data_IF_232304580676
#
_entry.id   IF_232304580676
#
_cell.length_a   1.000
_cell.length_b   1.000
_cell.length_c   1.000
_cell.angle_alpha   90.00
_cell.angle_beta   90.00
_cell.angle_gamma   90.00
#
_symmetry.space_group_name_H-M   'P 1'
#
loop_
_entity.id
_entity.type
_entity.pdbx_description
1 polymer ?
#
# COMPACT_ATOMS: atom_id res chain seq x y z
N UNK A 1 -74.22 -63.46 26.62
CA UNK A 1 -73.45 -64.41 25.78
C UNK A 1 -73.00 -64.51 24.95
N UNK A 2 -71.48 -64.27 25.99
CA UNK A 2 -70.25 -63.92 26.03
C UNK A 2 -69.58 -65.02 25.25
N UNK A 3 -69.52 -65.77 24.00
CA UNK A 3 -69.00 -66.59 23.73
C UNK A 3 -67.48 -66.14 23.22
N UNK A 4 -66.34 -66.90 23.81
CA UNK A 4 -65.23 -66.24 23.42
C UNK A 4 -65.47 -65.96 21.79
N UNK A 5 -64.98 -64.54 21.51
CA UNK A 5 -64.38 -64.74 19.86
C UNK A 5 -63.34 -65.09 20.05
N UNK A 6 -63.03 -66.53 19.92
CA UNK A 6 -61.70 -67.68 19.34
C UNK A 6 -61.16 -66.59 17.88
N UNK A 7 -60.11 -66.10 18.46
CA UNK A 7 -59.51 -65.21 17.75
C UNK A 7 -59.16 -66.25 17.04
N UNK A 8 -59.96 -66.95 15.55
CA UNK A 8 -59.83 -67.79 14.68
C UNK A 8 -58.27 -67.84 15.09
N UNK A 9 -57.92 -69.40 14.67
CA UNK A 9 -56.43 -69.66 14.42
C UNK A 9 -56.38 -69.16 12.84
N UNK A 10 -55.59 -68.01 12.82
CA UNK A 10 -55.33 -67.02 12.30
C UNK A 10 -54.34 -68.75 11.16
N UNK A 11 -54.53 -68.77 10.19
CA UNK A 11 -53.91 -69.70 9.23
C UNK A 11 -52.46 -69.39 9.18
N UNK A 12 -51.84 -71.00 9.56
CA UNK A 12 -50.24 -70.49 9.75
C UNK A 12 -49.72 -69.46 8.51
N UNK A 13 -50.25 -70.35 7.29
CA UNK A 13 -49.20 -69.01 6.24
C UNK A 13 -49.66 -67.69 6.66
N UNK A 14 -50.75 -67.25 6.80
CA UNK A 14 -51.41 -65.71 7.73
C UNK A 14 -50.49 -64.86 8.27
N UNK A 15 -50.71 -66.18 9.80
CA UNK A 15 -49.48 -65.43 10.52
C UNK A 15 -47.68 -65.35 10.21
N UNK A 16 -47.44 -66.42 9.27
CA UNK A 16 -45.85 -66.26 8.52
C UNK A 16 -46.14 -65.10 7.87
N UNK A 17 -46.50 -64.58 6.71
CA UNK A 17 -47.09 -63.47 6.06
C UNK A 17 -46.79 -62.34 6.72
N UNK A 18 -47.57 -62.03 7.74
CA UNK A 18 -47.81 -60.71 8.55
C UNK A 18 -46.12 -60.97 9.79
N UNK A 19 -45.93 -61.74 10.19
CA UNK A 19 -44.38 -61.76 10.43
C UNK A 19 -43.65 -61.19 9.51
N UNK A 20 -43.65 -62.11 8.32
CA UNK A 20 -42.42 -61.04 7.04
C UNK A 20 -43.13 -60.03 6.41
N UNK A 21 -43.54 -59.56 6.43
CA UNK A 21 -44.54 -57.88 6.51
C UNK A 21 -44.22 -57.03 7.59
N UNK A 22 -44.28 -57.67 8.73
CA UNK A 22 -43.83 -56.81 10.15
C UNK A 22 -42.27 -56.64 10.40
N UNK A 23 -41.49 -57.96 10.32
CA UNK A 23 -40.06 -57.78 9.54
C UNK A 23 -39.68 -56.42 8.52
N UNK A 24 -40.31 -56.79 7.16
CA UNK A 24 -39.68 -55.57 6.68
C UNK A 24 -40.01 -54.62 6.99
N UNK A 25 -40.94 -54.41 7.57
CA UNK A 25 -41.37 -52.90 8.22
C UNK A 25 -40.55 -52.47 9.28
N UNK A 26 -40.37 -53.02 10.10
CA UNK A 26 -39.47 -52.72 11.22
C UNK A 26 -37.91 -52.54 10.54
N UNK A 27 -37.84 -53.10 9.82
CA UNK A 27 -36.24 -53.14 8.91
C UNK A 27 -36.16 -51.60 8.35
N UNK A 28 -37.48 -51.36 7.33
CA UNK A 28 -37.57 -50.37 6.69
C UNK A 28 -37.56 -48.88 7.42
N UNK A 29 -38.07 -49.12 8.72
CA UNK A 29 -38.52 -47.91 9.76
C UNK A 29 -36.63 -47.12 10.14
N UNK A 30 -35.95 -48.43 10.40
CA UNK A 30 -34.97 -48.63 10.97
C UNK A 30 -33.96 -48.05 10.07
N UNK A 31 -34.09 -48.10 8.93
CA UNK A 31 -33.42 -47.55 7.98
C UNK A 31 -33.50 -45.85 7.44
N UNK A 32 -34.87 -45.77 7.55
CA UNK A 32 -35.34 -44.78 7.70
C UNK A 32 -35.16 -43.55 8.32
N UNK A 33 -35.02 -43.97 9.92
CA UNK A 33 -34.44 -43.25 11.08
C UNK A 33 -33.04 -42.94 11.23
N UNK A 34 -32.19 -44.26 10.99
CA UNK A 34 -30.75 -44.61 11.10
C UNK A 34 -29.83 -43.64 10.17
N UNK A 35 -29.67 -43.95 9.39
CA UNK A 35 -29.09 -43.76 8.02
C UNK A 35 -29.19 -42.46 7.70
N UNK A 36 -30.10 -41.30 7.86
CA UNK A 36 -30.26 -39.97 8.06
C UNK A 36 -29.91 -39.92 9.18
N UNK A 37 -29.83 -39.69 10.46
CA UNK A 37 -29.57 -39.47 11.46
C UNK A 37 -27.99 -39.34 11.77
N UNK A 38 -27.36 -40.79 10.95
CA UNK A 38 -25.77 -40.85 10.85
C UNK A 38 -25.16 -39.92 9.89
N UNK A 39 -25.98 -39.60 8.48
CA UNK A 39 -25.71 -38.33 7.89
C UNK A 39 -25.85 -37.34 8.60
N UNK A 40 -26.63 -36.84 9.14
CA UNK A 40 -26.35 -35.56 9.53
C UNK A 40 -25.78 -35.35 10.75
N UNK A 41 -25.53 -36.32 11.45
CA UNK A 41 -24.07 -36.24 12.35
C UNK A 41 -22.96 -36.12 11.67
N UNK A 42 -22.66 -36.45 10.66
CA UNK A 42 -21.77 -36.16 9.69
C UNK A 42 -21.19 -35.20 9.03
N UNK A 43 -22.61 -34.35 8.66
CA UNK A 43 -22.80 -32.93 8.47
C UNK A 43 -22.10 -32.16 9.34
N UNK A 44 -22.58 -32.18 10.35
CA UNK A 44 -22.86 -31.63 12.08
C UNK A 44 -21.29 -31.28 11.92
N UNK A 45 -20.32 -32.42 11.87
CA UNK A 45 -18.98 -32.63 12.69
C UNK A 45 -18.78 -32.18 11.23
N UNK A 46 -18.62 -32.33 10.45
CA UNK A 46 -17.64 -31.09 8.68
C UNK A 46 -18.04 -29.71 9.53
N UNK A 47 -19.22 -29.12 9.56
CA UNK A 47 -19.36 -27.81 9.78
C UNK A 47 -18.69 -27.40 10.91
N UNK A 48 -18.89 -28.01 11.58
CA UNK A 48 -18.43 -27.82 13.26
C UNK A 48 -16.72 -27.76 12.76
N UNK A 49 -15.88 -28.40 11.92
CA UNK A 49 -14.66 -28.63 11.91
C UNK A 49 -14.49 -27.18 10.73
N UNK A 50 -14.85 -27.04 9.64
CA UNK A 50 -14.71 -26.47 8.57
C UNK A 50 -15.18 -24.88 8.91
N UNK A 51 -16.28 -24.72 9.67
CA UNK A 51 -17.04 -23.10 9.85
C UNK A 51 -15.71 -22.26 10.49
N UNK A 52 -15.15 -22.74 11.60
CA UNK A 52 -14.05 -21.91 12.21
C UNK A 52 -13.05 -21.68 11.19
N UNK A 53 -12.59 -22.65 10.58
CA UNK A 53 -11.51 -22.02 9.80
C UNK A 53 -11.43 -21.00 8.77
N UNK A 54 -12.99 -21.04 8.05
CA UNK A 54 -13.51 -20.39 7.31
C UNK A 54 -14.00 -18.81 7.68
N UNK A 55 -14.61 -18.94 9.10
CA UNK A 55 -14.33 -17.60 9.91
C UNK A 55 -13.19 -16.85 10.07
N UNK A 56 -11.83 -17.54 10.66
CA UNK A 56 -10.73 -17.25 10.21
C UNK A 56 -10.45 -16.45 9.16
N UNK A 57 -10.10 -17.11 8.18
CA UNK A 57 -9.84 -16.80 6.37
C UNK A 57 -10.75 -15.74 6.37
N UNK A 58 -12.03 -15.66 6.60
CA UNK A 58 -12.58 -14.11 6.45
C UNK A 58 -12.22 -13.18 7.19
N UNK A 59 -11.87 -13.59 8.50
CA UNK A 59 -11.20 -12.33 9.39
C UNK A 59 -10.05 -12.10 8.84
N UNK A 60 -8.76 -12.71 8.34
CA UNK A 60 -7.57 -12.28 7.72
C UNK A 60 -7.67 -11.94 5.74
N UNK A 61 -8.43 -12.15 5.57
CA UNK A 61 -9.17 -11.15 3.93
C UNK A 61 -9.48 -9.93 4.44
N UNK A 62 -10.28 -9.33 5.42
CA UNK A 62 -10.95 -8.09 6.39
C UNK A 62 -9.73 -8.00 6.23
N UNK A 63 -9.00 -7.82 7.39
CA UNK A 63 -7.39 -7.24 7.60
C UNK A 63 -6.98 -6.77 6.45
N UNK A 64 -6.86 -7.53 5.84
CA UNK A 64 -5.89 -7.49 4.66
C UNK A 64 -6.73 -6.59 3.69
N UNK A 65 -8.01 -6.62 3.80
CA UNK A 65 -8.72 -5.55 2.88
C UNK A 65 -8.62 -3.87 3.39
N UNK A 66 -8.75 -4.07 4.70
CA UNK A 66 -8.25 -3.12 5.55
C UNK A 66 -6.80 -1.97 5.20
N UNK A 67 -5.45 -3.48 5.12
CA UNK A 67 -4.53 -2.48 4.81
C UNK A 67 -4.37 -2.00 3.57
N UNK A 68 -5.32 -2.69 2.18
CA UNK A 68 -4.93 -2.23 1.01
C UNK A 68 -5.86 -1.20 0.78
N UNK A 69 -7.06 -0.61 1.50
CA UNK A 69 -7.34 0.35 1.41
C UNK A 69 -6.44 1.58 2.33
N UNK A 70 -6.09 1.39 3.35
CA UNK A 70 -4.80 2.24 3.76
C UNK A 70 -3.88 2.69 2.98
N UNK A 71 -3.45 1.84 2.42
CA UNK A 71 -2.17 2.16 1.69
C UNK A 71 -2.80 3.11 -0.18
N UNK A 72 -4.18 2.30 -0.82
CA UNK A 72 -4.65 2.65 -1.24
C UNK A 72 -5.28 4.97 -0.86
N UNK A 73 -5.58 4.79 0.25
CA UNK A 73 -5.70 6.46 0.41
C UNK A 73 -4.42 6.87 0.20
N UNK A 74 -3.29 6.73 0.82
CA UNK A 74 -2.30 7.21 0.86
C UNK A 74 -1.49 7.01 -0.19
N UNK A 75 -1.58 6.20 -1.21
CA UNK A 75 -1.45 6.63 -2.65
C UNK A 75 -2.04 7.50 -3.75
N UNK A 76 -3.28 7.89 -3.14
CA UNK A 76 -4.29 8.34 -3.54
C UNK A 76 -3.59 10.05 -3.49
N UNK A 77 -3.36 10.68 -2.04
CA UNK A 77 -2.88 11.47 -1.42
C UNK A 77 -1.57 11.55 -2.29
N UNK A 78 -0.47 10.92 -2.25
CA UNK A 78 0.56 10.81 -2.67
C UNK A 78 0.45 11.34 -4.31
N UNK A 79 -0.31 10.66 -4.87
CA UNK A 79 -0.47 11.25 -6.51
C UNK A 79 -1.51 12.68 -6.62
N UNK A 80 -2.23 13.10 -5.74
CA UNK A 80 -2.90 14.46 -5.46
C UNK A 80 -1.69 15.50 -5.49
N UNK A 81 -0.46 14.83 -4.10
CA UNK A 81 0.59 16.12 -3.84
C UNK A 81 1.07 16.28 -5.54
N UNK A 82 1.77 15.08 -5.82
CA UNK A 82 2.54 15.16 -6.67
C UNK A 82 1.73 16.49 -8.38
N UNK A 83 0.58 15.91 -8.33
CA UNK A 83 0.14 16.27 -9.78
C UNK A 83 -0.04 17.89 -9.36
N UNK A 84 -0.40 17.98 -8.02
CA UNK A 84 -0.99 19.44 -7.52
C UNK A 84 0.66 20.38 -7.68
N UNK A 85 1.97 19.62 -7.58
CA UNK A 85 3.09 20.21 -7.82
C UNK A 85 3.12 20.47 -9.33
N UNK A 86 2.94 19.97 -10.79
CA UNK A 86 3.00 20.84 -11.60
C UNK A 86 2.55 22.23 -12.22
N UNK A 87 1.25 22.60 -11.13
CA UNK A 87 0.81 23.68 -10.98
C UNK A 87 1.30 24.91 -10.18
N UNK A 88 2.34 24.29 -9.76
CA UNK A 88 3.33 25.32 -8.61
C UNK A 88 3.81 26.52 -9.32
N UNK A 89 3.66 27.61 -9.23
CA UNK A 89 4.64 28.37 -9.64
C UNK A 89 5.67 29.01 -8.98
N UNK A 90 6.15 28.51 -7.80
CA UNK A 90 7.44 28.76 -6.91
C UNK A 90 8.64 28.37 -8.24
N UNK A 91 8.71 27.52 -8.78
CA UNK A 91 9.49 27.34 -9.48
C UNK A 91 10.19 28.37 -10.50
N UNK A 92 9.04 28.55 -11.64
CA UNK A 92 8.93 29.94 -12.03
C UNK A 92 9.56 31.03 -11.08
N UNK A 93 9.09 31.38 -10.31
CA UNK A 93 9.53 32.58 -9.25
C UNK A 93 10.68 32.73 -9.26
N UNK A 94 11.05 31.09 -8.56
CA UNK A 94 12.67 31.12 -7.59
C UNK A 94 13.41 31.30 -8.93
N UNK A 95 13.01 31.24 -10.12
CA UNK A 95 14.09 31.06 -11.67
C UNK A 95 13.93 32.30 -11.67
N UNK A 96 12.97 32.99 -12.33
CA UNK A 96 12.87 34.25 -12.45
C UNK A 96 13.70 35.55 -11.10
N UNK A 97 13.46 35.27 -10.09
CA UNK A 97 14.43 36.08 -8.71
C UNK A 97 15.64 35.78 -9.18
N UNK A 98 16.18 34.25 -9.21
CA UNK A 98 17.71 34.07 -9.64
C UNK A 98 18.01 34.86 -11.08
N UNK A 99 17.37 34.82 -12.09
CA UNK A 99 18.16 35.99 -13.09
C UNK A 99 17.80 37.00 -12.84
N UNK A 100 16.97 37.55 -11.98
CA UNK A 100 17.45 39.13 -11.43
C UNK A 100 18.43 39.46 -10.69
N UNK A 101 18.52 38.59 -9.70
CA UNK A 101 19.95 39.02 -8.91
C UNK A 101 21.20 38.53 -9.82
N UNK A 102 21.01 37.76 -10.79
CA UNK A 102 22.48 37.33 -11.58
C UNK A 102 22.76 38.29 -12.50
N UNK A 103 21.70 39.34 -13.05
CA UNK A 103 22.01 40.55 -13.77
C UNK A 103 21.85 41.67 -13.26
N UNK A 104 21.44 41.61 -11.91
CA UNK A 104 21.54 42.73 -11.29
C UNK A 104 23.23 42.65 -10.54
N UNK A 105 23.92 41.15 -10.52
CA UNK A 105 25.32 41.24 -9.67
C UNK A 105 26.28 41.73 -10.81
N UNK A 106 26.11 41.28 -12.22
CA UNK A 106 26.69 41.87 -13.31
C UNK A 106 27.17 43.10 -13.45
N UNK A 107 25.90 43.71 -13.29
CA UNK A 107 25.72 45.45 -13.71
C UNK A 107 26.29 45.82 -12.54
N UNK A 108 26.08 45.55 -11.40
CA UNK A 108 27.13 45.96 -10.27
C UNK A 108 28.92 45.71 -10.50
N UNK A 109 29.12 44.37 -10.87
CA UNK A 109 30.45 44.27 -11.12
C UNK A 109 31.25 44.86 -12.26
N UNK A 110 30.55 45.16 -13.69
CA UNK A 110 30.90 46.23 -14.64
C UNK A 110 30.91 47.66 -13.83
N UNK A 111 29.67 48.11 -12.78
CA UNK A 111 30.22 49.85 -12.41
C UNK A 111 31.17 49.43 -11.37
N UNK A 112 31.52 48.05 -10.98
CA UNK A 112 32.63 48.54 -10.49
C UNK A 112 33.53 48.49 -10.87
N UNK A 113 34.14 48.24 -11.82
CA UNK A 113 35.01 47.57 -12.64
C UNK A 113 35.72 49.10 -13.53
N UNK A 114 34.48 49.73 -14.07
CA UNK A 114 34.94 51.37 -14.83
C UNK A 114 34.79 52.20 -13.55
N UNK A 115 34.66 52.03 -12.24
CA UNK A 115 35.00 53.04 -11.22
C UNK A 115 36.57 52.83 -10.79
N UNK A 116 36.93 51.47 -10.93
CA UNK A 116 38.37 51.36 -10.43
C UNK A 116 39.13 51.58 -11.70
N UNK A 117 38.34 52.25 -12.99
CA UNK A 117 39.62 52.44 -13.99
C UNK A 117 39.69 53.86 -14.03
N UNK A 118 38.78 54.73 -13.49
CA UNK A 118 38.96 56.03 -13.19
C UNK A 118 40.01 56.36 -12.20
N UNK A 119 39.94 55.46 -11.01
CA UNK A 119 40.87 55.67 -9.92
C UNK A 119 42.53 55.64 -10.40
N UNK A 120 42.67 54.97 -11.28
CA UNK A 120 44.24 54.70 -11.82
C UNK A 120 44.46 56.59 -12.41
N UNK A 121 44.22 57.12 -12.52
CA UNK A 121 44.64 58.31 -13.13
C UNK A 121 44.64 58.95 -12.60
N UNK A 122 44.47 59.24 -11.33
CA UNK A 122 44.20 59.86 -10.31
C UNK A 122 44.89 59.55 -8.69
N UNK A 123 46.02 59.37 -8.67
CA UNK A 123 46.29 58.93 -7.19
C UNK A 123 47.41 57.76 -7.10
N UNK A 124 48.58 57.58 -7.21
CA UNK A 124 49.44 56.42 -6.21
C UNK A 124 48.75 56.48 -5.09
N UNK A 125 48.40 55.39 -4.57
CA UNK A 125 48.51 55.33 -3.19
C UNK A 125 47.76 53.64 -2.24
N UNK A 126 48.42 52.82 -2.54
CA UNK A 126 47.99 51.67 -0.93
C UNK A 126 46.95 50.54 -1.33
N UNK A 127 47.26 49.91 -1.94
CA UNK A 127 47.68 48.11 -1.32
C UNK A 127 45.56 48.15 -0.95
N UNK A 128 44.67 47.10 -1.25
CA UNK A 128 44.72 45.80 -0.71
C UNK A 128 43.78 44.92 -1.70
N UNK A 129 44.54 43.22 -1.42
CA UNK A 129 44.02 42.38 -2.07
C UNK A 129 43.04 41.93 -1.72
N UNK A 130 41.83 42.00 -2.49
CA UNK A 130 41.06 40.44 -2.50
C UNK A 130 40.56 40.72 -4.04
N UNK A 131 41.14 39.43 -4.54
CA UNK A 131 40.98 38.72 -5.93
C UNK A 131 40.00 37.53 -5.67
N UNK A 132 38.83 38.26 -5.72
CA UNK A 132 37.58 37.55 -5.74
C UNK A 132 37.63 37.00 -7.10
N UNK A 133 37.87 35.67 -7.01
CA UNK A 133 37.80 35.17 -8.51
C UNK A 133 36.59 35.14 -9.38
N UNK A 134 37.15 35.98 -10.42
CA UNK A 134 35.90 36.45 -11.69
C UNK A 134 35.48 34.91 -12.32
N UNK A 135 34.49 34.48 -11.56
CA UNK A 135 33.61 33.45 -12.05
C UNK A 135 32.66 34.11 -12.92
N UNK A 136 32.99 33.99 -14.27
CA UNK A 136 32.26 34.09 -15.32
C UNK A 136 30.95 32.92 -15.21
N UNK A 137 30.03 33.15 -14.38
CA UNK A 137 29.00 31.99 -14.58
C UNK A 137 28.49 32.42 -16.13
N UNK A 138 29.10 32.11 -17.10
CA UNK A 138 27.91 31.57 -18.33
C UNK A 138 26.91 30.94 -18.19
N UNK A 139 25.45 31.46 -17.97
CA UNK A 139 24.40 30.78 -17.92
C UNK A 139 24.00 29.94 -18.85
N UNK A 140 25.21 28.99 -19.46
CA UNK A 140 24.69 28.08 -20.13
C UNK A 140 23.00 27.47 -19.70
N UNK A 141 22.20 27.28 -20.51
CA UNK A 141 21.26 26.57 -20.13
C UNK A 141 21.46 25.27 -19.61
N UNK A 142 22.00 25.16 -17.88
CA UNK A 142 22.70 23.63 -17.46
C UNK A 142 21.42 22.94 -18.08
N UNK A 143 21.10 22.05 -19.24
CA UNK A 143 20.50 20.70 -19.14
C UNK A 143 21.37 19.71 -18.54
N UNK A 144 20.86 19.61 -17.40
CA UNK A 144 21.28 18.53 -16.53
C UNK A 144 20.22 18.54 -15.38
N UNK A 145 20.77 16.64 -15.26
CA UNK A 145 19.68 16.16 -14.00
C UNK A 145 20.34 16.22 -13.04
N UNK A 146 19.73 16.71 -11.79
CA UNK A 146 20.70 16.65 -10.81
C UNK A 146 20.09 15.39 -9.74
N UNK A 147 20.68 14.34 -8.92
CA UNK A 147 20.13 13.81 -8.28
C UNK A 147 19.97 14.33 -6.69
N UNK A 148 18.11 13.51 -6.70
CA UNK A 148 18.21 14.69 -5.07
C UNK A 148 18.88 14.48 -4.05
N UNK A 149 19.47 13.45 -4.28
CA UNK A 149 19.78 12.85 -2.45
C UNK A 149 21.24 12.98 -2.17
N UNK A 150 22.21 12.93 -3.62
CA UNK A 150 23.39 13.34 -3.38
C UNK A 150 24.58 14.66 -4.20
N UNK A 151 22.97 15.11 -4.67
CA UNK A 151 23.31 16.43 -5.30
C UNK A 151 24.56 16.50 -6.94
N UNK A 152 24.08 15.09 -7.38
CA UNK A 152 26.06 15.10 -8.21
C UNK A 152 24.23 15.42 -9.56
N UNK A 153 25.60 16.26 -10.26
CA UNK A 153 24.45 16.65 -11.79
C UNK A 153 25.12 15.28 -12.87
N UNK A 154 24.40 15.30 -13.77
CA UNK A 154 23.92 14.17 -14.48
C UNK A 154 23.72 14.57 -15.53
N UNK A 155 24.51 13.79 -16.89
CA UNK A 155 23.83 14.22 -18.18
C UNK A 155 22.74 14.07 -19.07
N UNK A 156 21.99 12.73 -18.45
CA UNK A 156 20.40 12.26 -19.07
C UNK A 156 19.85 11.54 -17.96
N UNK A 157 18.84 11.60 -18.33
CA UNK A 157 17.91 10.93 -17.74
C UNK A 157 17.79 9.27 -17.06
N UNK A 158 18.58 9.11 -18.26
CA UNK A 158 19.07 7.32 -17.83
C UNK A 158 20.30 6.89 -17.00
N UNK A 159 21.15 8.21 -16.77
CA UNK A 159 22.52 8.33 -16.34
C UNK A 159 21.51 8.26 -14.90
N UNK A 160 20.69 9.20 -14.28
CA UNK A 160 20.31 9.50 -13.14
C UNK A 160 20.18 8.17 -12.50
N UNK A 161 18.83 7.38 -13.47
CA UNK A 161 18.50 6.05 -12.97
C UNK A 161 19.22 5.25 -12.66
N UNK A 162 20.53 4.85 -13.46
CA UNK A 162 21.34 4.25 -13.00
C UNK A 162 22.28 4.66 -11.63
N UNK A 163 22.47 6.19 -11.88
CA UNK A 163 23.05 6.41 -10.66
C UNK A 163 22.26 6.14 -9.38
N UNK A 164 21.15 6.61 -9.61
CA UNK A 164 19.97 6.09 -8.26
C UNK A 164 20.20 4.62 -7.81
N UNK A 165 19.81 3.72 -8.79
CA UNK A 165 20.06 2.13 -8.79
C UNK A 165 21.62 1.67 -7.93
N UNK A 166 22.05 1.83 -8.33
CA UNK A 166 24.20 2.03 -7.90
C UNK A 166 23.76 2.29 -7.06
N UNK A 167 23.54 3.50 -6.47
CA UNK A 167 23.87 4.50 -5.24
C UNK A 167 23.21 4.73 -3.99
N UNK A 168 21.78 4.49 -4.16
CA UNK A 168 20.58 4.94 -3.37
C UNK A 168 19.62 3.35 -3.63
N UNK A 169 19.42 2.82 -4.06
CA UNK A 169 18.65 1.28 -4.19
C UNK A 169 19.48 0.36 -2.78
N UNK A 170 20.13 1.11 -1.47
CA UNK A 170 19.66 0.15 -0.44
C UNK A 170 18.19 -0.37 -0.24
N UNK A 171 17.83 -1.48 -0.86
CA UNK A 171 17.19 -2.60 -0.28
C UNK A 171 16.10 -1.88 0.81
N UNK A 172 14.99 -1.21 -0.31
CA UNK A 172 13.57 -0.74 1.11
C UNK A 172 13.72 -1.39 2.70
N UNK A 173 14.62 -0.44 2.96
CA UNK A 173 14.45 -0.71 4.70
C UNK A 173 13.41 0.08 5.34
N UNK A 174 13.19 -1.00 6.37
CA UNK A 174 12.02 -0.91 7.02
C UNK A 174 11.32 0.34 7.44
N UNK A 175 10.96 1.46 7.30
CA UNK A 175 10.18 2.15 7.89
C UNK A 175 8.66 2.01 8.45
N UNK A 176 7.93 1.08 9.52
CA UNK A 176 8.59 1.50 10.77
C UNK A 176 8.91 2.92 10.91
N UNK A 177 7.17 3.15 11.56
CA UNK A 177 6.31 4.93 11.70
C UNK A 177 5.62 5.01 11.81
N UNK A 178 4.71 4.34 11.95
CA UNK A 178 3.11 4.84 12.57
C UNK A 178 2.85 4.21 14.07
N UNK A 179 3.67 4.60 14.63
CA UNK A 179 2.87 4.77 16.25
C UNK A 179 1.30 5.67 15.84
N UNK A 180 0.50 4.69 16.71
CA UNK A 180 -0.62 5.34 16.97
C UNK A 180 -1.20 4.51 17.83
N UNK A 181 -0.61 4.37 19.30
CA UNK A 181 -1.49 3.76 20.41
C UNK A 181 -2.43 4.96 20.34
N UNK A 182 -3.43 4.10 19.76
CA UNK A 182 -5.07 4.85 20.79
C UNK A 182 -5.43 3.67 21.81
N UNK A 183 -4.49 4.13 22.46
CA UNK A 183 -4.99 3.80 23.89
C UNK A 183 -6.25 3.31 24.30
N UNK A 184 -7.48 3.12 24.80
CA UNK A 184 -8.01 2.76 25.94
C UNK A 184 -9.46 3.37 25.68
N UNK A 185 -10.39 3.04 25.27
CA UNK A 185 -11.69 2.87 26.42
C UNK A 185 -12.51 1.72 26.28
N UNK A 186 -11.89 1.22 27.02
CA UNK A 186 -12.48 0.49 28.38
C UNK A 186 -12.93 0.56 29.45
N UNK A 187 -14.58 1.17 29.34
CA UNK A 187 -15.73 1.15 30.62
C UNK A 187 -16.92 0.61 29.80
#
# INVERSE_FOLDING_TARGET
MSGPIGLEVQHPETEYRLKKVSEKFIESIHLMVNEPSVGLYRIQEHVRRSLPQLVDKKMELRSCQNQINGVCYDLDYSIKTVQSMQHIPHFTIIQECLRSAIASKKNLDAAKLERRSKKVDEGSGAQSADAVSEVSIETQDVEGFICPNCMQVLTSQDELLEHWQSQHETANDTRQGYNDDANNDQD
#
